data_IF_799589998138
#
_entry.id   IF_799589998138
#
_cell.length_a   1.000
_cell.length_b   1.000
_cell.length_c   1.000
_cell.angle_alpha   90.00
_cell.angle_beta   90.00
_cell.angle_gamma   90.00
#
_symmetry.space_group_name_H-M   'P 1'
#
loop_
_entity.id
_entity.type
_entity.pdbx_description
1 polymer ?
#
# COMPACT_ATOMS: atom_id res chain seq x y z
N UNK A 1 5.79 17.90 1.40
CA UNK A 1 6.22 16.09 1.94
C UNK A 1 5.35 15.18 1.90
N UNK A 2 3.97 15.34 2.12
CA UNK A 2 3.15 14.49 2.87
C UNK A 2 2.26 14.13 1.37
N UNK A 3 2.55 14.26 0.45
CA UNK A 3 2.18 13.29 -0.70
C UNK A 3 3.61 12.26 -1.47
N UNK A 4 4.38 12.57 -1.48
CA UNK A 4 5.43 11.79 -1.74
C UNK A 4 5.68 10.09 -0.80
N UNK A 5 5.22 10.52 0.69
CA UNK A 5 5.35 9.01 1.64
C UNK A 5 3.86 8.44 1.24
N UNK A 6 2.74 8.97 1.21
CA UNK A 6 1.93 8.27 0.86
C UNK A 6 1.76 7.74 -0.89
N UNK A 7 2.81 8.00 -1.62
CA UNK A 7 2.93 7.61 -3.09
C UNK A 7 3.47 5.90 -2.84
N UNK A 8 4.87 6.09 -1.72
CA UNK A 8 5.90 5.43 -1.36
C UNK A 8 4.95 4.00 -0.07
N UNK A 9 3.87 4.45 0.29
CA UNK A 9 2.99 3.52 0.77
C UNK A 9 2.26 2.85 -0.30
N UNK A 10 1.54 3.58 -0.97
CA UNK A 10 0.59 3.24 -2.09
C UNK A 10 1.61 1.85 -3.07
N UNK A 11 2.62 2.45 -3.29
CA UNK A 11 3.47 1.64 -4.41
C UNK A 11 3.75 0.65 -3.50
N UNK A 12 4.59 0.79 -2.26
CA UNK A 12 4.97 -0.79 -1.39
C UNK A 12 3.57 -1.55 -1.05
N UNK A 13 2.69 -0.94 -0.55
CA UNK A 13 1.27 -1.88 -0.28
C UNK A 13 0.70 -2.66 -1.55
N UNK A 14 1.05 -1.74 -2.85
CA UNK A 14 0.60 -2.27 -4.34
C UNK A 14 1.48 -3.52 -4.42
N UNK A 15 2.96 -3.40 -4.46
CA UNK A 15 3.51 -4.04 -4.61
C UNK A 15 3.72 -5.26 -4.15
N UNK A 16 3.29 -5.61 -2.92
CA UNK A 16 3.30 -6.51 -1.61
C UNK A 16 2.09 -7.56 -1.89
N UNK A 17 1.01 -6.77 -2.22
CA UNK A 17 -0.38 -6.72 -2.86
C UNK A 17 -0.45 -8.27 -3.98
N UNK A 18 1.01 -7.63 -5.07
CA UNK A 18 0.84 -8.39 -6.41
C UNK A 18 1.56 -9.36 -5.84
N UNK A 19 3.00 -9.51 -5.19
CA UNK A 19 3.76 -10.70 -5.39
C UNK A 19 2.80 -11.87 -4.12
N UNK A 20 2.19 -11.04 -3.40
CA UNK A 20 1.30 -12.61 -2.42
C UNK A 20 0.36 -13.12 -2.98
N UNK A 21 -0.41 -12.22 -4.01
CA UNK A 21 -1.58 -12.69 -4.55
C UNK A 21 -0.80 -13.26 -5.82
N UNK A 22 -0.14 -13.20 -6.79
CA UNK A 22 -0.06 -13.30 -8.08
C UNK A 22 0.88 -15.04 -7.41
N UNK A 23 1.02 -15.55 -6.58
CA UNK A 23 1.19 -16.70 -6.07
C UNK A 23 -0.03 -17.97 -5.83
N UNK A 24 -1.06 -17.62 -6.10
CA UNK A 24 -2.31 -18.03 -5.86
C UNK A 24 -3.62 -18.06 -6.94
N UNK A 25 -3.71 -17.06 -7.50
CA UNK A 25 -4.42 -16.29 -8.70
C UNK A 25 -4.58 -15.20 -9.23
N UNK A 26 -4.73 -14.64 -10.43
CA UNK A 26 -4.28 -13.27 -10.84
C UNK A 26 -5.76 -12.55 -9.89
N UNK A 27 -6.88 -12.79 -9.87
CA UNK A 27 -7.86 -12.28 -9.18
C UNK A 27 -7.73 -12.09 -7.53
N UNK A 28 -7.00 -12.75 -7.02
CA UNK A 28 -6.31 -12.47 -5.53
C UNK A 28 -4.66 -11.30 -5.69
N UNK A 29 -4.44 -11.65 -6.37
CA UNK A 29 -3.70 -10.64 -6.72
C UNK A 29 -3.94 -8.88 -6.96
N UNK A 30 -4.97 -8.85 -7.54
CA UNK A 30 -5.12 -7.72 -7.74
C UNK A 30 -5.97 -6.88 -6.96
N UNK A 31 -6.86 -7.98 -5.85
CA UNK A 31 -7.38 -7.69 -4.83
C UNK A 31 -6.76 -7.20 -3.69
N UNK A 32 -5.78 -8.26 -3.51
CA UNK A 32 -4.22 -8.03 -2.37
C UNK A 32 -3.69 -6.66 -2.57
N UNK A 33 -3.73 -6.26 -4.52
CA UNK A 33 -2.92 -4.76 -4.80
C UNK A 33 -3.43 -4.00 -4.64
N UNK A 34 -5.04 -4.02 -4.64
CA UNK A 34 -6.47 -2.70 -3.69
C UNK A 34 -6.25 -2.63 -2.39
N UNK A 35 -6.16 -3.95 -1.40
CA UNK A 35 -6.51 -3.69 -0.07
C UNK A 35 -4.97 -3.14 0.11
N UNK A 36 -4.02 -3.83 -0.13
CA UNK A 36 -2.57 -3.31 -0.01
C UNK A 36 -2.18 -1.62 0.23
N UNK A 37 -2.31 -1.37 -1.37
CA UNK A 37 -2.67 -0.25 -1.56
C UNK A 37 -3.66 1.00 -0.97
N UNK A 38 -4.49 0.63 -0.29
CA UNK A 38 -5.35 1.34 0.60
C UNK A 38 -4.26 1.33 1.78
N UNK A 39 -4.67 0.29 2.45
CA UNK A 39 -3.92 0.23 3.59
C UNK A 39 -2.48 0.74 3.53
N UNK A 40 -1.04 0.80 3.09
CA UNK A 40 -0.37 1.16 2.28
C UNK A 40 -0.17 3.08 2.74
N UNK A 41 -1.60 3.67 2.08
CA UNK A 41 -1.95 4.52 2.00
C UNK A 41 -2.44 5.42 3.32
N UNK A 42 -3.45 4.73 3.79
CA UNK A 42 -3.89 4.76 5.34
C UNK A 42 -2.40 4.84 6.64
N UNK A 43 -1.28 3.75 6.52
CA UNK A 43 -0.43 4.08 7.08
C UNK A 43 0.36 4.75 6.81
N UNK A 44 0.59 5.14 6.11
CA UNK A 44 1.55 6.09 5.24
C UNK A 44 1.37 7.74 5.85
N UNK A 45 -0.65 8.07 5.57
CA UNK A 45 -1.06 9.46 6.22
C UNK A 45 -0.57 9.29 7.79
N UNK A 46 -1.05 8.27 8.43
CA UNK A 46 -1.37 7.82 9.80
C UNK A 46 0.44 8.20 10.37
N UNK A 47 1.41 7.27 9.90
CA UNK A 47 2.74 7.86 10.18
C UNK A 47 3.19 9.21 9.96
N UNK A 48 2.67 9.76 8.68
CA UNK A 48 2.95 11.27 8.70
C UNK A 48 2.22 12.11 9.51
N UNK A 49 0.86 11.56 10.26
CA UNK A 49 0.22 12.53 11.00
C UNK A 49 1.30 12.28 12.77
N UNK A 50 1.98 11.34 12.72
CA UNK A 50 2.24 10.79 14.19
C UNK A 50 3.92 11.24 14.24
N UNK A 51 4.33 10.98 13.22
CA UNK A 51 6.36 11.52 12.94
C UNK A 51 6.66 12.94 12.38
N UNK A 52 5.52 13.70 11.67
CA UNK A 52 5.47 14.85 10.95
C UNK A 52 4.87 16.29 11.68
N UNK A 53 4.40 16.33 12.77
CA UNK A 53 4.28 16.89 13.78
C UNK A 53 5.19 17.39 14.90
#
# INVERSE_FOLDING_TARGET
MKGLLGFFGMSLGGALGWWLGGLQSLTLAVVLSAVGSGLGLYWTRRLAEDYLE
#
